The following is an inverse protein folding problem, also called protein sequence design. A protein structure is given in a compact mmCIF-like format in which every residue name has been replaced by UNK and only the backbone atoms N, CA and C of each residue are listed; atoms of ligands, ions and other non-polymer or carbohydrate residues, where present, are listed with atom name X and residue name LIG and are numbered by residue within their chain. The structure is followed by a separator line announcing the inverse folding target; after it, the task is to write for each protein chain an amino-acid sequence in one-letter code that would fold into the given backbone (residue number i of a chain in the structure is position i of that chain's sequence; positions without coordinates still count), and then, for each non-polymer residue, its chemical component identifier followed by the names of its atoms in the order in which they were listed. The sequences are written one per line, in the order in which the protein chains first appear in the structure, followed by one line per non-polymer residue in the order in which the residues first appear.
data_IF_371212748639
#
_entry.id   IF_371212748639
#
_cell.length_a   1.000
_cell.length_b   1.000
_cell.length_c   1.000
_cell.angle_alpha   90.00
_cell.angle_beta   90.00
_cell.angle_gamma   90.00
#
_symmetry.space_group_name_H-M   'P 1'
#
loop_
_entity.id
_entity.type
_entity.pdbx_description
1 polymer ?
#
# COMPACT_ATOMS: atom_id res chain seq x y z
N UNK A 1 -26.41 15.42 -6.86
CA UNK A 1 -25.94 16.06 -7.61
C UNK A 1 -25.10 17.37 -7.54
N UNK A 2 -23.75 17.56 -8.28
CA UNK A 2 -23.06 18.72 -7.98
C UNK A 2 -23.64 20.17 -9.08
N UNK A 3 -23.60 21.62 -8.50
CA UNK A 3 -23.98 22.43 -9.39
C UNK A 3 -23.14 22.55 -10.28
N UNK A 4 -23.38 23.05 -11.42
CA UNK A 4 -22.57 23.23 -12.87
C UNK A 4 -21.32 24.03 -12.44
N UNK A 5 -21.52 25.32 -12.08
CA UNK A 5 -20.30 26.50 -11.87
C UNK A 5 -19.60 25.55 -10.87
N UNK A 6 -19.62 25.02 -9.28
CA UNK A 6 -18.85 24.13 -8.81
C UNK A 6 -18.06 23.22 -9.72
N UNK A 7 -18.89 22.34 -10.44
CA UNK A 7 -17.95 21.67 -11.44
C UNK A 7 -17.44 21.74 -11.97
N UNK A 8 -17.73 22.87 -12.65
CA UNK A 8 -16.30 24.27 -13.96
C UNK A 8 -15.08 24.68 -13.09
N UNK A 9 -15.44 24.55 -11.92
CA UNK A 9 -13.99 25.64 -11.04
C UNK A 9 -13.29 23.96 -10.45
N UNK A 10 -13.79 22.92 -10.23
CA UNK A 10 -13.26 21.85 -10.12
C UNK A 10 -12.66 21.12 -11.33
N UNK A 11 -13.09 21.16 -12.47
CA UNK A 11 -12.17 20.80 -13.46
C UNK A 11 -11.17 21.82 -14.26
N UNK A 12 -11.64 22.97 -14.04
CA UNK A 12 -10.05 23.57 -14.09
C UNK A 12 -8.83 23.07 -13.31
N UNK A 13 -8.80 22.65 -12.35
CA UNK A 13 -7.79 22.29 -11.58
C UNK A 13 -7.48 21.16 -11.19
N UNK A 14 -8.44 20.35 -11.25
CA UNK A 14 -8.30 18.84 -10.97
C UNK A 14 -8.77 18.05 -12.67
N UNK A 15 -7.70 16.74 -12.77
CA UNK A 15 -7.75 16.39 -13.82
C UNK A 15 -8.39 14.82 -13.18
N UNK A 16 -9.27 13.97 -13.35
CA UNK A 16 -9.20 12.50 -12.72
C UNK A 16 -9.02 11.44 -13.94
N UNK A 17 -9.13 9.95 -13.44
CA UNK A 17 -9.10 9.08 -14.24
C UNK A 17 -9.12 8.00 -13.48
N UNK A 18 -9.26 6.77 -14.01
CA UNK A 18 -9.07 5.47 -13.18
C UNK A 18 -8.13 4.70 -14.14
N UNK A 19 -7.84 2.99 -13.82
CA UNK A 19 -6.80 1.99 -14.23
C UNK A 19 -7.98 1.11 -13.61
N UNK A 20 -8.10 0.26 -14.73
CA UNK A 20 -8.50 -1.08 -14.37
C UNK A 20 -7.28 -2.15 -13.60
N UNK A 21 -7.88 -3.50 -13.14
CA UNK A 21 -6.36 -4.48 -12.51
C UNK A 21 -5.60 -4.90 -14.05
N UNK A 22 -5.94 -5.05 -14.91
CA UNK A 22 -4.97 -5.48 -16.18
C UNK A 22 -4.32 -4.13 -16.28
N UNK A 23 -5.05 -2.56 -16.57
CA UNK A 23 -3.89 -1.51 -16.50
C UNK A 23 -2.86 -1.31 -15.82
N UNK A 24 -3.49 -1.57 -14.24
CA UNK A 24 -2.39 -1.60 -13.32
C UNK A 24 -1.27 -2.96 -13.46
N UNK A 25 -1.80 -3.73 -13.61
CA UNK A 25 -0.46 -5.04 -13.98
C UNK A 25 0.90 -4.54 -14.70
N UNK A 26 -0.15 -3.93 -16.32
CA UNK A 26 0.80 -3.54 -17.37
C UNK A 26 1.60 -2.68 -16.52
N UNK A 27 0.87 -1.45 -16.15
CA UNK A 27 2.10 -0.58 -15.50
C UNK A 27 3.16 -0.41 -14.78
N UNK A 28 2.61 -1.70 -13.71
CA UNK A 28 3.89 -2.18 -13.07
C UNK A 28 4.51 -3.13 -13.98
N UNK A 29 4.53 -4.44 -14.99
CA UNK A 29 5.60 -4.75 -15.68
C UNK A 29 6.49 -3.65 -16.80
N UNK A 30 5.84 -2.76 -17.18
CA UNK A 30 6.26 -1.51 -17.90
C UNK A 30 7.52 -0.82 -17.20
N UNK A 31 7.09 -0.56 -15.75
CA UNK A 31 8.23 0.50 -15.46
C UNK A 31 9.19 -0.31 -15.05
N UNK A 32 9.01 -1.97 -14.77
CA UNK A 32 10.06 -2.35 -13.99
C UNK A 32 10.91 -2.96 -15.49
N UNK A 33 10.04 -2.79 -16.24
CA UNK A 33 10.97 -3.66 -17.80
C UNK A 33 12.06 -2.21 -18.03
N UNK A 34 11.31 -1.09 -17.60
CA UNK A 34 11.65 0.02 -18.31
C UNK A 34 13.22 0.67 -17.27
N UNK A 35 12.86 1.11 -16.20
CA UNK A 35 13.24 1.69 -14.93
C UNK A 35 14.59 1.14 -14.02
N UNK A 36 13.54 -0.62 -13.97
CA UNK A 36 13.95 -1.50 -12.76
C UNK A 36 13.37 -0.74 -11.35
N UNK A 37 12.16 0.12 -11.70
CA UNK A 37 11.48 0.47 -10.58
C UNK A 37 10.44 -0.64 -10.38
N UNK A 38 9.92 -1.23 -9.09
CA UNK A 38 9.00 -1.97 -8.99
C UNK A 38 7.71 -1.24 -8.16
N UNK A 39 6.64 -0.83 -8.77
CA UNK A 39 5.70 -0.19 -8.64
C UNK A 39 4.58 -0.86 -7.30
N UNK A 40 4.23 -0.13 -6.49
CA UNK A 40 2.97 -1.16 -5.54
C UNK A 40 1.41 -0.55 -6.76
N UNK A 41 0.74 -1.30 -6.27
CA UNK A 41 -0.86 -1.22 -7.34
C UNK A 41 -1.42 0.24 -7.14
N UNK A 42 -1.44 0.81 -5.58
CA UNK A 42 -1.49 2.02 -6.19
C UNK A 42 -1.08 3.41 -6.43
N UNK A 43 -0.13 3.59 -7.01
CA UNK A 43 1.01 3.79 -7.11
C UNK A 43 0.94 3.69 -9.17
N UNK A 44 1.03 2.16 -9.15
CA UNK A 44 0.61 1.85 -10.31
C UNK A 44 -0.75 2.56 -11.16
N UNK A 45 -1.92 2.81 -10.68
CA UNK A 45 -2.95 3.37 -10.98
C UNK A 45 -2.44 4.90 -11.18
N UNK A 46 -2.02 5.86 -10.21
CA UNK A 46 -1.23 6.95 -10.67
C UNK A 46 -0.40 7.09 -11.38
N UNK A 47 0.19 6.30 -12.22
CA UNK A 47 0.89 6.08 -13.21
C UNK A 47 0.02 6.16 -14.40
N UNK A 48 -0.66 4.80 -14.43
CA UNK A 48 -1.61 4.53 -15.67
C UNK A 48 -2.65 5.98 -15.89
N UNK A 49 -2.87 6.49 -15.02
CA UNK A 49 -3.70 7.48 -15.30
C UNK A 49 -2.96 8.89 -15.55
N UNK A 50 -1.58 8.82 -15.55
CA UNK A 50 -1.06 9.93 -15.81
C UNK A 50 -0.45 9.76 -16.68
N UNK A 51 -0.29 8.46 -17.64
CA UNK A 51 0.05 8.13 -18.89
C UNK A 51 -1.02 8.43 -20.14
N UNK A 52 -2.28 8.09 -19.32
CA UNK A 52 -3.93 8.03 -20.05
C UNK A 52 -3.62 9.91 -20.12
N UNK A 53 -3.68 10.99 -19.19
CA UNK A 53 -4.07 12.44 -19.08
C UNK A 53 -2.92 12.62 -20.23
N UNK A 54 -1.59 12.92 -19.99
CA UNK A 54 -0.77 12.98 -21.08
C UNK A 54 -0.94 12.69 -22.47
N UNK A 55 -1.22 11.52 -22.76
CA UNK A 55 -1.63 11.34 -24.13
C UNK A 55 -2.85 12.15 -24.94
N UNK A 56 -3.83 11.73 -23.98
CA UNK A 56 -5.04 13.13 -23.75
C UNK A 56 -4.66 14.42 -24.39
N UNK A 57 -4.00 15.19 -23.39
CA UNK A 57 -3.81 16.62 -23.39
C UNK A 57 -2.43 16.94 -24.47
N UNK A 58 -1.90 16.23 -24.02
CA UNK A 58 -0.77 16.72 -24.86
C UNK A 58 0.32 17.24 -24.22
N UNK A 59 0.15 17.57 -22.60
CA UNK A 59 0.78 18.20 -21.95
C UNK A 59 1.91 17.32 -21.33
N UNK A 60 3.07 18.08 -21.48
CA UNK A 60 4.88 17.65 -21.03
C UNK A 60 4.96 17.92 -19.86
N UNK A 61 4.51 18.93 -19.27
CA UNK A 61 5.04 19.96 -17.66
C UNK A 61 5.62 18.29 -17.08
N UNK A 62 7.28 18.88 -16.14
CA UNK A 62 7.47 17.17 -15.34
C UNK A 62 6.60 17.10 -14.13
N UNK A 63 6.31 16.14 -13.67
CA UNK A 63 5.28 15.56 -12.30
C UNK A 63 5.59 15.09 -11.54
N UNK A 64 5.37 15.27 -11.10
CA UNK A 64 5.41 14.27 -9.41
C UNK A 64 4.26 13.21 -9.43
N UNK A 65 4.95 11.66 -8.90
CA UNK A 65 3.98 10.96 -9.00
C UNK A 65 4.34 10.58 -7.66
N UNK A 66 3.41 10.45 -6.40
CA UNK A 66 3.13 10.43 -5.20
C UNK A 66 3.16 8.41 -4.83
N UNK A 67 4.35 8.26 -4.51
CA UNK A 67 4.27 6.49 -4.58
C UNK A 67 3.59 6.45 -2.69
N UNK A 68 2.92 5.75 -2.95
CA UNK A 68 1.84 5.77 -1.48
C UNK A 68 2.10 4.41 -0.07
N UNK A 69 2.31 3.43 -1.12
CA UNK A 69 2.99 2.42 -0.43
C UNK A 69 4.28 1.26 -1.09
N UNK A 70 4.66 1.02 0.22
CA UNK A 70 5.62 -0.04 -0.51
C UNK A 70 5.23 -1.26 -1.44
N UNK A 71 5.85 -2.28 -2.72
CA UNK A 71 4.92 -3.23 -3.05
C UNK A 71 5.39 -4.51 -2.28
N UNK A 72 5.91 -4.55 -1.18
CA UNK A 72 5.89 -5.45 -0.90
C UNK A 72 4.33 -5.72 0.49
N UNK A 73 3.71 -4.66 0.62
CA UNK A 73 2.29 -4.41 1.15
C UNK A 73 1.28 -5.32 0.56
N UNK A 74 1.50 -5.53 -0.51
CA UNK A 74 0.52 -6.27 -2.23
C UNK A 74 1.05 -6.99 -2.73
N UNK A 75 2.44 -8.05 -1.78
CA UNK A 75 2.86 -8.68 -2.47
C UNK A 75 2.77 -9.46 -3.65
N UNK A 76 1.25 -10.13 -3.61
CA UNK A 76 0.53 -11.37 -4.68
C UNK A 76 0.38 -10.00 -5.83
N UNK A 77 0.00 -9.45 -5.62
CA UNK A 77 -0.97 -8.39 -7.08
C UNK A 77 0.31 -8.10 -7.78
N UNK A 78 1.82 -7.47 -7.00
CA UNK A 78 2.47 -7.20 -7.86
C UNK A 78 3.64 -8.23 -8.47
N UNK A 79 3.48 -9.42 -7.34
CA UNK A 79 4.04 -10.59 -8.05
C UNK A 79 2.91 -11.81 -9.36
N UNK A 80 1.91 -11.29 -9.14
CA UNK A 80 0.64 -11.49 -10.26
C UNK A 80 1.31 -10.71 -12.22
N UNK A 81 1.72 -9.64 -11.52
CA UNK A 81 2.38 -8.73 -12.72
C UNK A 81 3.59 -9.41 -13.48
N UNK A 82 4.25 -9.52 -12.70
CA UNK A 82 5.47 -10.42 -12.77
C UNK A 82 5.83 -11.81 -13.52
N UNK A 83 4.48 -12.52 -13.16
CA UNK A 83 4.48 -13.77 -13.10
C UNK A 83 3.39 -14.17 -12.92
N UNK A 84 3.05 -15.78 -14.00
CA UNK A 84 1.92 -16.30 -14.18
C UNK A 84 1.25 -16.99 -13.09
N UNK A 85 2.53 -17.59 -12.13
CA UNK A 85 1.81 -18.61 -10.74
C UNK A 85 2.63 -17.74 -9.43
N UNK A 86 1.70 -17.51 -8.57
CA UNK A 86 1.77 -16.94 -7.05
C UNK A 86 1.41 -17.25 -6.25
N UNK A 87 2.24 -17.62 -5.22
CA UNK A 87 1.06 -18.27 -3.93
C UNK A 87 0.12 -17.80 -3.59
N UNK A 88 -0.33 -18.33 -2.77
CA UNK A 88 -1.37 -17.72 -1.72
C UNK A 88 -1.50 -17.00 -0.89
N UNK A 89 -0.30 -17.59 0.37
CA UNK A 89 0.25 -16.89 1.21
C UNK A 89 1.26 -15.71 0.86
N UNK A 90 0.30 -14.67 1.98
CA UNK A 90 1.31 -13.57 1.57
C UNK A 90 2.89 -13.66 1.50
N UNK A 91 3.27 -14.12 2.71
CA UNK A 91 5.06 -14.43 3.27
C UNK A 91 5.53 -14.95 1.92
N UNK A 92 4.86 -16.13 1.66
CA UNK A 92 5.70 -16.61 -0.02
C UNK A 92 5.74 -15.99 -1.19
N UNK A 93 4.64 -14.94 -1.27
CA UNK A 93 4.53 -14.15 -2.42
C UNK A 93 5.28 -13.42 -2.34
N UNK A 94 5.73 -12.72 -0.84
CA UNK A 94 7.04 -11.94 -0.40
C UNK A 94 8.36 -12.52 -1.30
N UNK A 95 8.29 -14.00 -0.92
CA UNK A 95 9.87 -14.36 -1.03
C UNK A 95 9.90 -14.46 -2.73
N UNK A 96 8.67 -14.75 -3.26
CA UNK A 96 9.22 -15.15 -4.35
C UNK A 96 9.15 -13.78 -5.30
N UNK A 97 8.67 -12.94 -4.23
CA UNK A 97 8.77 -11.45 -5.44
C UNK A 97 10.67 -10.97 -5.50
N UNK A 98 11.12 -11.63 -4.09
CA UNK A 98 12.29 -10.74 -4.01
C UNK A 98 13.37 -11.75 -4.78
N UNK A 99 12.74 -13.35 -5.42
CA UNK A 99 13.21 -14.05 -6.36
C UNK A 99 13.60 -13.09 -7.55
N UNK A 100 12.46 -12.77 -8.29
CA UNK A 100 11.97 -12.49 -9.21
C UNK A 100 12.66 -10.77 -9.42
N UNK A 101 12.27 -10.28 -8.62
CA UNK A 101 12.46 -8.59 -8.71
C UNK A 101 14.77 -8.10 -8.12
N UNK A 102 14.86 -9.19 -7.42
CA UNK A 102 16.01 -8.72 -6.13
C UNK A 102 16.13 -7.57 -5.19
N UNK A 103 14.49 -6.99 -5.10
CA UNK A 103 14.04 -6.03 -4.00
C UNK A 103 14.29 -6.33 -3.03
N UNK A 104 14.80 -6.16 -1.58
CA UNK A 104 15.14 -6.75 -1.03
C UNK A 104 13.54 -6.79 -0.06
N UNK A 105 12.89 -7.61 0.83
CA UNK A 105 11.59 -7.09 1.95
C UNK A 105 12.22 -6.41 2.76
N UNK A 106 11.50 -5.57 3.03
CA UNK A 106 11.47 -4.41 3.99
C UNK A 106 11.58 -5.42 5.71
N UNK A 107 12.65 -5.02 6.59
CA UNK A 107 13.01 -6.00 7.69
C UNK A 107 11.86 -5.59 8.84
N UNK A 108 11.25 -4.78 8.60
CA UNK A 108 10.06 -4.83 9.38
C UNK A 108 8.83 -5.82 8.97
N UNK A 109 8.71 -5.86 7.92
CA UNK A 109 7.62 -6.76 7.11
C UNK A 109 8.05 -8.56 6.97
N UNK A 110 9.71 -8.44 6.76
CA UNK A 110 10.16 -9.75 6.74
C UNK A 110 10.20 -10.68 8.51
N UNK A 111 9.89 -9.59 9.59
CA UNK A 111 9.92 -9.82 10.93
C UNK A 111 8.44 -10.04 11.49
N UNK A 112 7.21 -9.66 10.34
CA UNK A 112 5.83 -9.72 10.80
C UNK A 112 5.66 -11.98 10.88
N UNK A 113 6.55 -12.36 9.89
CA UNK A 113 5.64 -13.92 10.08
C UNK A 113 6.72 -14.44 11.32
N UNK A 114 7.67 -13.87 11.82
CA UNK A 114 7.99 -14.69 13.57
C UNK A 114 7.37 -14.14 14.58
N UNK A 115 6.29 -13.11 14.56
CA UNK A 115 5.65 -12.69 15.28
C UNK A 115 4.04 -13.43 15.77
N UNK A 116 3.69 -13.15 16.92
CA UNK A 116 2.22 -14.15 17.35
C UNK A 116 1.73 -13.40 16.80
N UNK A 117 0.50 -13.27 16.29
CA UNK A 117 -0.84 -12.22 16.19
C UNK A 117 -1.50 -12.05 17.23
N UNK A 118 -1.65 -11.23 18.14
CA UNK A 118 -1.99 -10.84 18.96
C UNK A 118 -3.58 -11.18 19.08
N UNK A 119 -4.73 -11.67 20.50
CA UNK A 119 -5.40 -12.12 20.59
C UNK A 119 -6.39 -10.98 20.40
N UNK A 120 -7.63 -11.38 19.62
CA UNK A 120 -8.85 -10.33 19.26
C UNK A 120 -9.51 -10.40 20.63
N UNK A 121 -9.96 -9.23 21.18
CA UNK A 121 -10.83 -8.53 22.46
C UNK A 121 -11.91 -8.23 21.21
N UNK A 122 -13.05 -8.92 21.73
CA UNK A 122 -14.48 -8.16 21.37
C UNK A 122 -15.11 -7.89 22.35
N UNK A 123 -16.09 -6.54 22.84
CA UNK A 123 -16.71 -6.25 23.75
C UNK A 123 -18.04 -5.80 23.07
N UNK A 124 -19.06 -5.90 23.81
CA UNK A 124 -20.31 -4.97 22.82
C UNK A 124 -20.09 -3.62 23.06
N UNK A 125 -21.13 -2.60 22.11
CA UNK A 125 -20.20 -1.22 22.05
C UNK A 125 -20.48 -0.37 23.48
N UNK A 126 -21.65 -0.85 24.33
CA UNK A 126 -21.53 -0.16 26.25
C UNK A 126 -20.66 -0.54 26.35
N UNK A 127 -19.46 -1.25 26.26
CA UNK A 127 -18.43 -1.78 27.36
C UNK A 127 -17.41 -1.24 27.01
N UNK A 128 -17.34 -0.46 25.34
CA UNK A 128 -16.00 -0.31 24.86
C UNK A 128 -15.22 0.70 25.52
N UNK A 129 -15.94 1.31 26.35
CA UNK A 129 -15.43 2.51 26.98
C UNK A 129 -14.44 1.79 28.44
N UNK A 130 -15.08 1.47 29.14
CA UNK A 130 -14.67 0.09 30.36
C UNK A 130 -13.09 -0.73 29.38
N UNK A 131 -13.20 -1.39 28.36
CA UNK A 131 -12.98 -2.09 27.76
C UNK A 131 -11.21 -1.25 27.32
N UNK A 132 -11.23 -0.07 26.68
CA UNK A 132 -10.61 0.33 26.49
C UNK A 132 -9.77 0.99 27.46
N UNK A 133 -10.15 1.62 29.14
CA UNK A 133 -9.72 2.02 29.91
C UNK A 133 -8.71 0.96 30.62
N UNK A 134 -9.46 0.04 30.93
CA UNK A 134 -8.92 -1.45 31.07
C UNK A 134 -7.50 -1.81 30.76
N UNK A 135 -7.81 -1.76 29.30
CA UNK A 135 -6.37 -2.22 28.37
C UNK A 135 -5.34 -0.75 28.25
N UNK A 136 -5.60 0.19 28.30
CA UNK A 136 -5.04 1.33 28.88
C UNK A 136 -3.79 1.25 30.00
N UNK A 137 -4.79 1.07 31.39
CA UNK A 137 -4.38 0.63 32.40
C UNK A 137 -3.40 -0.28 32.55
N UNK A 138 -3.29 -1.44 31.74
CA UNK A 138 -2.53 -2.72 31.53
C UNK A 138 -1.52 -2.25 30.46
N UNK A 139 -1.31 -1.47 29.87
CA UNK A 139 -0.14 -0.85 28.83
C UNK A 139 0.61 0.04 29.51
N UNK A 140 0.09 0.80 30.51
CA UNK A 140 0.84 2.01 31.06
C UNK A 140 0.74 2.09 32.64
N UNK A 141 0.39 1.36 33.29
CA UNK A 141 0.06 1.51 34.81
C UNK A 141 1.13 -0.28 35.22
N UNK A 142 1.73 -0.85 34.12
CA UNK A 142 2.33 -2.39 34.31
C UNK A 142 3.43 -1.46 33.71
N UNK A 143 4.43 -0.83 34.78
CA UNK A 143 5.85 -0.22 35.31
C UNK A 143 7.10 -1.32 34.65
N UNK A 144 7.01 -2.33 34.35
CA UNK A 144 7.99 -3.37 34.10
C UNK A 144 7.64 -3.60 32.22
N UNK A 145 6.78 -3.07 31.63
CA UNK A 145 7.05 -3.26 30.05
C UNK A 145 7.27 -1.97 29.21
N UNK A 146 7.61 -1.16 29.60
CA UNK A 146 7.99 0.01 29.78
C UNK A 146 9.58 0.44 29.77
N UNK A 147 9.71 -0.12 30.67
CA UNK A 147 11.35 0.08 31.04
C UNK A 147 12.23 -0.87 30.43
N UNK A 148 11.66 -1.99 29.69
CA UNK A 148 12.56 -2.95 28.52
C UNK A 148 12.27 -3.00 27.06
N UNK A 149 11.37 -1.85 26.82
CA UNK A 149 11.57 -1.39 25.16
C UNK A 149 12.57 -0.32 24.91
N UNK A 150 13.61 -0.17 25.11
CA UNK A 150 14.53 1.06 25.06
C UNK A 150 15.96 0.77 25.78
N UNK A 151 16.26 -0.64 25.99
CA UNK A 151 17.93 -0.95 25.93
C UNK A 151 18.16 -1.69 24.26
N UNK A 152 18.79 -1.02 23.41
CA UNK A 152 19.58 -1.14 22.38
C UNK A 152 18.85 -2.12 20.95
#
# INVERSE_FOLDING_TARGET
QVRPDVLTAIQADFAGGFAVDEEVADAIREVWHRDGYLLDPHTAVGYAVQQQYRAASGDNTPNVLLATASPYKFPRVVAKALQSHVPDDDFAAMQMLQQVSGVPIPPNLAHLQQLRPQEKVVVAPTDMGQAIIGAAKEVFNDDQRVRSGNER
#
